data_IF_574773798034
#
_entry.id   IF_574773798034
#
_cell.length_a   1.000
_cell.length_b   1.000
_cell.length_c   1.000
_cell.angle_alpha   90.00
_cell.angle_beta   90.00
_cell.angle_gamma   90.00
#
_symmetry.space_group_name_H-M   'P 1'
#
loop_
_entity.id
_entity.type
_entity.pdbx_description
1 polymer ?
#
# COMPACT_ATOMS: atom_id res chain seq x y z
N UNK A 1 -1.72 13.41 -12.85
CA UNK A 1 -0.10 12.98 -12.38
C UNK A 1 0.28 12.11 -13.64
N UNK A 2 1.31 13.09 -13.95
CA UNK A 2 2.14 13.03 -15.07
C UNK A 2 3.80 12.04 -14.84
N UNK A 3 4.10 11.36 -15.44
CA UNK A 3 6.19 11.06 -15.71
C UNK A 3 5.94 11.52 -17.81
N UNK A 4 7.38 12.99 -17.38
CA UNK A 4 7.50 13.98 -18.02
C UNK A 4 6.32 14.33 -18.36
N UNK A 5 5.82 13.97 -20.07
CA UNK A 5 4.48 14.50 -20.80
C UNK A 5 3.51 13.81 -20.69
N UNK A 6 4.00 12.35 -19.90
CA UNK A 6 2.46 11.30 -20.35
C UNK A 6 2.21 11.63 -19.19
N UNK A 7 0.50 11.58 -19.19
CA UNK A 7 -0.55 11.37 -18.66
C UNK A 7 -0.73 10.09 -18.08
N UNK A 8 -0.49 9.49 -16.66
CA UNK A 8 -0.36 8.43 -16.31
C UNK A 8 -2.04 8.16 -15.66
N UNK A 9 -2.41 9.19 -14.86
CA UNK A 9 -3.44 9.56 -13.83
C UNK A 9 -4.25 10.40 -13.99
N UNK A 10 -5.75 10.80 -14.11
CA UNK A 10 -6.77 11.83 -14.22
C UNK A 10 -7.48 11.75 -12.82
N UNK A 11 -8.11 13.11 -13.11
CA UNK A 11 -9.81 13.00 -12.11
C UNK A 11 -10.16 12.07 -10.61
N UNK A 12 -9.19 12.08 -10.01
CA UNK A 12 -9.24 11.04 -8.91
C UNK A 12 -9.68 12.16 -7.95
N UNK A 13 -10.75 12.03 -7.23
CA UNK A 13 -11.00 12.93 -5.90
C UNK A 13 -12.19 11.75 -5.54
N UNK A 14 -11.40 11.39 -4.03
CA UNK A 14 -12.11 10.62 -2.89
C UNK A 14 -11.39 10.71 -1.50
N UNK A 15 -12.40 10.45 -0.51
CA UNK A 15 -11.42 10.26 0.88
C UNK A 15 -11.18 8.62 1.21
N UNK A 16 -9.96 8.63 2.09
CA UNK A 16 -9.60 7.79 2.27
C UNK A 16 -10.38 7.81 4.07
N UNK A 17 -11.19 6.79 4.30
CA UNK A 17 -11.23 7.03 6.32
C UNK A 17 -10.47 6.36 6.88
N UNK A 18 -10.63 6.62 8.21
CA UNK A 18 -9.84 6.35 9.13
C UNK A 18 -9.67 5.51 9.08
N UNK A 19 -8.52 4.36 10.09
CA UNK A 19 -8.93 2.77 10.14
C UNK A 19 -10.12 2.27 9.83
N UNK A 20 -9.49 2.38 8.47
CA UNK A 20 -10.53 1.39 7.42
C UNK A 20 -9.60 0.88 6.40
N UNK A 21 -10.04 -0.24 5.48
CA UNK A 21 -9.23 -0.82 4.30
C UNK A 21 -9.98 -0.28 3.54
N UNK A 22 -9.24 0.34 2.22
CA UNK A 22 -9.39 0.75 1.04
C UNK A 22 -8.91 0.27 0.08
N UNK A 23 -9.47 -0.18 -1.25
CA UNK A 23 -9.06 -1.69 -1.98
C UNK A 23 -9.06 -0.54 -2.82
N UNK A 24 -7.83 -0.43 -3.93
CA UNK A 24 -8.15 -0.03 -5.33
C UNK A 24 -7.64 -0.91 -6.43
N UNK A 25 -8.50 -1.50 -7.14
CA UNK A 25 -9.03 -2.35 -8.02
C UNK A 25 -9.11 -1.82 -9.46
N UNK A 26 -8.94 -2.81 -10.79
CA UNK A 26 -8.70 -2.51 -11.68
C UNK A 26 -7.83 -3.09 -12.85
N UNK A 27 -7.67 -2.51 -14.20
CA UNK A 27 -6.96 -3.39 -15.00
C UNK A 27 -5.66 -2.84 -14.82
N UNK A 28 -4.32 -3.86 -15.35
CA UNK A 28 -2.84 -3.86 -15.27
C UNK A 28 -2.86 -2.18 -15.81
N UNK A 29 -2.11 -1.70 -15.63
CA UNK A 29 -1.49 -0.60 -16.30
C UNK A 29 -2.73 1.18 -16.54
N UNK A 30 -3.67 0.56 -15.06
CA UNK A 30 -4.43 2.03 -15.24
C UNK A 30 -4.41 3.18 -13.98
N UNK A 31 -2.87 2.86 -13.56
CA UNK A 31 -2.39 3.94 -12.92
C UNK A 31 -2.34 3.31 -11.04
N UNK A 32 -3.07 2.28 -10.82
CA UNK A 32 -3.50 2.23 -9.34
C UNK A 32 -1.84 2.33 -8.42
N UNK A 33 -1.13 1.62 -9.06
CA UNK A 33 0.55 1.60 -7.99
C UNK A 33 1.02 3.08 -8.26
N UNK A 34 0.81 3.91 -9.18
CA UNK A 34 1.15 5.13 -9.30
C UNK A 34 0.46 6.17 -8.19
N UNK A 35 -0.97 6.08 -8.35
CA UNK A 35 -1.80 6.84 -7.41
C UNK A 35 -1.08 6.72 -5.90
N UNK A 36 -1.62 5.57 -5.51
CA UNK A 36 -0.88 4.76 -4.19
C UNK A 36 0.58 5.86 -3.56
N UNK A 37 1.33 5.48 -4.81
CA UNK A 37 2.18 6.16 -4.28
C UNK A 37 2.58 7.42 -4.30
N UNK A 38 1.26 8.49 -4.87
CA UNK A 38 1.23 10.04 -4.88
C UNK A 38 1.24 10.29 -3.01
N UNK A 39 0.41 9.39 -2.42
CA UNK A 39 0.23 9.43 -1.15
C UNK A 39 0.74 9.93 0.20
N UNK A 40 2.25 9.07 -0.15
CA UNK A 40 3.50 9.56 0.23
C UNK A 40 4.92 9.96 -0.63
N UNK A 41 4.03 10.81 -1.42
CA UNK A 41 5.22 11.59 -1.93
C UNK A 41 6.24 10.14 -3.14
N UNK A 42 6.18 9.11 -3.00
CA UNK A 42 7.16 8.84 -3.70
C UNK A 42 7.53 8.85 -4.90
N UNK A 43 6.70 8.86 -5.82
CA UNK A 43 6.79 9.24 -6.87
C UNK A 43 7.74 10.54 -7.35
N UNK A 44 7.85 10.90 -5.74
CA UNK A 44 8.61 12.36 -6.93
C UNK A 44 10.36 12.46 -6.44
N UNK A 45 10.72 10.76 -6.52
CA UNK A 45 11.82 10.44 -6.52
C UNK A 45 12.43 9.36 -8.25
N UNK A 46 10.94 9.93 -8.73
CA UNK A 46 10.95 9.48 -10.36
C UNK A 46 11.28 10.50 -10.84
N UNK A 47 12.46 10.99 -11.44
CA UNK A 47 12.74 12.03 -12.44
C UNK A 47 11.48 12.21 -13.48
N UNK A 48 10.98 13.56 -13.49
CA UNK A 48 10.57 14.32 -14.39
C UNK A 48 8.54 13.74 -13.81
N UNK A 49 8.77 13.24 -12.92
CA UNK A 49 7.19 12.69 -11.79
C UNK A 49 7.02 14.24 -11.51
N UNK A 50 5.24 15.06 -12.32
CA UNK A 50 4.72 15.71 -11.76
C UNK A 50 3.03 14.89 -11.24
N UNK A 51 2.60 15.86 -9.86
CA UNK A 51 1.33 15.69 -9.14
C UNK A 51 0.75 16.78 -9.73
N UNK A 52 -0.68 16.97 -10.02
CA UNK A 52 -1.45 18.07 -9.87
C UNK A 52 -2.90 17.57 -9.16
N UNK A 53 -3.06 19.11 -8.89
CA UNK A 53 -4.02 18.73 -7.27
C UNK A 53 -3.58 18.15 -6.13
N UNK A 54 -3.97 18.17 -5.53
CA UNK A 54 -3.71 18.07 -3.85
C UNK A 54 -4.14 16.67 -2.92
N UNK A 55 -3.33 16.27 -2.33
CA UNK A 55 -3.45 15.16 -1.32
C UNK A 55 -3.70 15.75 0.20
N UNK A 56 -4.99 16.03 0.49
CA UNK A 56 -5.26 16.13 1.68
C UNK A 56 -5.06 15.46 3.12
N UNK A 57 -4.07 15.89 4.03
CA UNK A 57 -3.48 15.22 5.41
C UNK A 57 -4.05 15.82 6.63
N UNK A 58 -5.00 15.43 7.42
CA UNK A 58 -5.22 16.29 8.70
C UNK A 58 -5.34 17.42 7.93
N UNK A 59 -5.65 18.34 7.24
CA UNK A 59 -6.02 19.86 6.72
C UNK A 59 -5.09 19.98 6.02
N UNK A 60 -4.11 19.27 5.61
CA UNK A 60 -2.85 20.26 5.13
C UNK A 60 -2.64 18.86 3.37
N UNK A 61 -2.13 19.83 2.70
CA UNK A 61 -1.62 19.42 1.32
C UNK A 61 -0.49 18.46 1.53
N UNK A 62 -0.23 17.63 1.03
CA UNK A 62 0.92 17.22 1.21
C UNK A 62 2.08 17.04 0.12
N UNK A 63 1.50 18.21 -0.49
CA UNK A 63 2.72 18.82 -1.81
C UNK A 63 2.94 20.09 -1.89
N UNK A 64 2.30 20.84 -0.28
CA UNK A 64 2.60 21.92 -0.15
C UNK A 64 4.42 22.39 0.15
N UNK A 65 4.95 23.57 -0.26
CA UNK A 65 6.05 23.57 -0.35
C UNK A 65 7.18 23.77 0.51
N UNK A 66 6.04 23.81 1.59
CA UNK A 66 6.72 23.61 3.24
C UNK A 66 6.58 22.33 3.83
N UNK A 67 6.29 21.21 3.14
CA UNK A 67 5.38 20.03 4.03
C UNK A 67 7.05 18.81 3.39
N UNK A 68 7.74 18.63 4.17
CA UNK A 68 9.16 17.79 4.38
C UNK A 68 8.53 16.56 3.75
N UNK A 69 9.00 15.93 2.80
CA UNK A 69 9.07 14.55 2.28
C UNK A 69 9.44 13.02 2.91
N UNK A 70 10.10 13.48 4.12
CA UNK A 70 10.51 12.17 5.04
C UNK A 70 9.77 12.24 5.81
N UNK A 71 9.34 13.46 6.30
CA UNK A 71 8.33 13.44 7.66
C UNK A 71 6.83 12.71 7.68
N UNK A 72 6.08 13.04 5.54
CA UNK A 72 4.99 12.52 4.87
C UNK A 72 5.24 11.00 4.89
N UNK A 73 6.50 10.37 4.48
CA UNK A 73 6.71 9.20 4.72
C UNK A 73 7.53 8.40 6.01
N UNK A 74 7.03 8.86 7.15
CA UNK A 74 7.47 8.42 8.53
C UNK A 74 5.71 8.43 9.02
N UNK A 75 5.10 8.90 8.19
CA UNK A 75 3.72 9.17 8.78
C UNK A 75 2.80 7.91 7.91
N UNK A 76 3.05 8.29 6.61
CA UNK A 76 2.62 7.16 5.29
C UNK A 76 3.47 5.86 5.22
N UNK A 77 3.57 4.91 5.53
CA UNK A 77 4.07 3.67 5.38
C UNK A 77 4.33 3.16 3.97
N UNK A 78 4.56 2.31 3.68
CA UNK A 78 4.81 1.74 1.99
C UNK A 78 5.45 0.28 2.29
N UNK A 79 4.24 -0.34 1.83
CA UNK A 79 4.87 -2.56 1.70
C UNK A 79 4.47 -2.28 -0.12
N UNK A 80 5.81 -3.15 -0.75
CA UNK A 80 5.57 -3.08 -1.80
C UNK A 80 5.17 -4.46 -2.17
N UNK A 81 4.98 -4.90 -3.71
CA UNK A 81 4.51 -5.78 -4.45
C UNK A 81 5.79 -7.03 -4.30
N UNK A 82 7.07 -6.73 -4.61
CA UNK A 82 7.98 -7.85 -4.27
C UNK A 82 8.87 -6.93 -2.91
N UNK A 83 8.88 -8.52 -1.59
CA UNK A 83 9.40 -8.28 -0.97
C UNK A 83 11.00 -7.47 -1.36
N UNK A 84 11.36 -6.37 -0.23
CA UNK A 84 12.30 -5.98 -0.27
C UNK A 84 12.95 -6.05 0.97
N UNK A 85 12.85 -7.12 1.56
CA UNK A 85 14.26 -6.67 2.27
C UNK A 85 15.77 -6.35 2.68
N UNK A 86 16.08 -5.60 3.46
CA UNK A 86 17.34 -5.07 3.41
C UNK A 86 18.38 -5.93 3.52
N UNK A 87 19.64 -5.96 2.66
CA UNK A 87 20.21 -7.12 2.87
C UNK A 87 21.30 -6.95 3.94
N UNK A 88 20.39 -7.43 5.49
CA UNK A 88 20.74 -6.87 6.89
C UNK A 88 20.25 -8.16 7.54
N UNK A 89 20.32 -8.69 8.81
CA UNK A 89 19.63 -9.72 9.63
C UNK A 89 18.27 -8.95 9.64
N UNK A 90 17.58 -10.11 10.09
CA UNK A 90 16.05 -9.79 10.82
C UNK A 90 16.25 -8.60 11.53
N UNK A 91 16.76 -8.69 12.31
CA UNK A 91 16.58 -7.26 12.88
C UNK A 91 17.13 -6.06 13.23
N UNK A 92 18.08 -6.53 12.37
CA UNK A 92 18.36 -4.97 11.37
C UNK A 92 17.34 -4.33 10.29
N UNK A 93 16.54 -5.33 9.60
CA UNK A 93 15.32 -4.40 8.68
C UNK A 93 14.41 -4.00 9.80
N UNK A 94 14.65 -4.12 10.73
CA UNK A 94 13.50 -3.18 11.39
C UNK A 94 13.98 -1.91 12.39
N UNK A 95 15.63 -2.20 12.98
CA UNK A 95 15.63 -1.38 14.14
C UNK A 95 16.70 -0.34 12.94
N UNK A 96 17.16 -0.20 11.52
CA UNK A 96 17.64 0.59 10.82
C UNK A 96 17.12 1.49 10.53
N UNK A 97 15.73 1.59 10.11
CA UNK A 97 14.71 2.92 10.36
C UNK A 97 14.54 3.89 11.71
N UNK A 98 14.30 3.16 12.53
CA UNK A 98 14.13 3.63 13.97
C UNK A 98 15.09 3.97 14.34
N UNK A 99 16.57 3.95 13.88
CA UNK A 99 18.06 4.61 14.53
C UNK A 99 18.12 5.75 13.42
N UNK A 100 17.80 5.52 12.11
CA UNK A 100 17.92 6.68 11.30
C UNK A 100 16.98 7.94 11.87
N UNK A 101 15.60 7.76 12.40
CA UNK A 101 15.18 8.76 13.05
C UNK A 101 15.16 9.07 14.35
N UNK A 102 16.24 8.65 14.87
CA UNK A 102 16.67 8.73 16.50
C UNK A 102 15.53 8.34 17.28
N UNK A 103 15.13 7.35 17.21
CA UNK A 103 14.59 6.62 18.49
C UNK A 103 14.73 6.36 20.09
N UNK A 104 14.14 6.76 20.39
CA UNK A 104 14.93 7.28 22.16
C UNK A 104 14.36 5.97 22.90
N UNK A 105 13.51 4.85 22.29
CA UNK A 105 13.28 3.59 23.40
C UNK A 105 13.78 2.30 23.23
N UNK A 106 13.38 1.52 23.52
CA UNK A 106 14.03 0.15 24.04
C UNK A 106 13.55 -0.15 22.56
N UNK A 107 15.10 -0.71 21.70
CA UNK A 107 15.07 -1.08 20.22
C UNK A 107 14.51 -2.42 20.58
N UNK A 108 15.16 -3.50 21.56
CA UNK A 108 14.63 -4.45 21.47
C UNK A 108 13.13 -5.13 21.68
N UNK A 109 12.36 -4.34 22.45
CA UNK A 109 10.72 -4.05 22.25
C UNK A 109 10.50 -3.66 20.97
N UNK A 110 10.77 -2.76 20.64
CA UNK A 110 10.62 -2.10 19.41
C UNK A 110 10.36 -3.16 18.04
N UNK A 111 11.25 -4.03 18.07
CA UNK A 111 11.85 -4.81 17.16
C UNK A 111 10.85 -6.57 17.23
N UNK A 112 10.53 -6.65 18.49
CA UNK A 112 9.58 -7.65 18.98
C UNK A 112 8.57 -7.68 18.94
N UNK A 113 8.01 -6.46 19.36
CA UNK A 113 6.26 -5.80 18.90
C UNK A 113 6.18 -5.50 17.35
N UNK A 114 7.38 -5.20 16.88
CA UNK A 114 7.14 -4.74 15.42
C UNK A 114 6.85 -6.62 14.59
N UNK A 115 7.99 -7.60 15.07
CA UNK A 115 7.49 -9.21 14.34
C UNK A 115 6.26 -9.12 15.10
N UNK A 116 6.09 -9.09 16.11
CA UNK A 116 4.70 -9.82 17.41
C UNK A 116 3.65 -9.52 16.00
N UNK A 117 3.46 -7.84 15.65
CA UNK A 117 2.47 -7.57 15.08
C UNK A 117 1.97 -7.76 13.68
N UNK A 118 3.35 -8.15 13.07
CA UNK A 118 3.17 -8.98 11.56
C UNK A 118 3.06 -10.55 11.87
N UNK A 119 3.00 -11.01 12.73
CA UNK A 119 2.83 -12.54 12.94
C UNK A 119 3.99 -13.28 12.60
N UNK A 120 5.34 -12.58 12.61
CA UNK A 120 6.62 -13.67 12.19
C UNK A 120 6.80 -13.64 13.63
N UNK A 121 7.05 -13.53 14.53
CA UNK A 121 8.16 -13.50 15.92
C UNK A 121 8.32 -14.57 15.99
N UNK A 122 7.08 -15.35 16.30
CA UNK A 122 7.34 -16.72 16.44
C UNK A 122 8.11 -18.05 15.65
N UNK A 123 8.51 -17.25 14.44
CA UNK A 123 8.95 -18.36 13.84
C UNK A 123 10.65 -17.56 13.45
N UNK A 124 11.07 -16.60 14.12
CA UNK A 124 12.44 -15.79 13.63
C UNK A 124 13.05 -15.62 15.18
N UNK A 125 12.34 -15.12 16.16
CA UNK A 125 12.48 -14.94 17.94
C UNK A 125 13.99 -15.60 17.91
N UNK A 126 14.04 -16.49 17.74
CA UNK A 126 15.65 -17.21 17.79
C UNK A 126 17.01 -17.50 16.95
N UNK A 127 16.42 -16.67 15.82
CA UNK A 127 17.25 -16.38 14.16
C UNK A 127 17.02 -14.91 14.49
N UNK A 128 17.03 -13.87 14.66
CA UNK A 128 17.12 -12.33 14.71
C UNK A 128 18.17 -12.09 14.11
N UNK A 129 19.50 -12.47 14.09
CA UNK A 129 21.02 -12.03 13.93
C UNK A 129 20.97 -12.71 12.28
N UNK A 130 20.02 -13.76 11.57
CA UNK A 130 20.09 -14.35 10.42
C UNK A 130 19.52 -13.57 9.14
N UNK A 131 20.42 -13.67 8.12
CA UNK A 131 19.74 -12.58 7.11
C UNK A 131 17.96 -12.53 6.86
N UNK A 132 17.83 -11.36 6.76
CA UNK A 132 16.43 -11.16 6.46
C UNK A 132 16.36 -11.52 4.60
N UNK A 133 17.09 -12.09 3.93
CA UNK A 133 16.95 -12.88 2.31
C UNK A 133 17.23 -14.35 2.47
N UNK A 134 17.27 -14.79 3.70
CA UNK A 134 17.47 -16.10 3.70
C UNK A 134 15.97 -16.63 4.55
N UNK A 135 15.22 -15.43 4.93
CA UNK A 135 13.62 -15.98 4.69
C UNK A 135 12.65 -16.39 3.59
N UNK A 136 11.71 -17.40 3.66
CA UNK A 136 10.46 -17.83 2.79
C UNK A 136 9.99 -16.42 1.84
N UNK A 137 9.79 -16.05 0.98
CA UNK A 137 8.51 -15.06 -0.01
C UNK A 137 7.75 -14.41 1.55
N UNK A 138 6.95 -15.17 1.68
CA UNK A 138 5.63 -14.78 2.58
C UNK A 138 6.33 -14.49 4.19
N UNK A 139 7.59 -15.20 4.52
CA UNK A 139 8.09 -14.32 5.88
C UNK A 139 9.11 -12.91 5.51
N UNK A 140 9.74 -12.99 4.20
CA UNK A 140 9.92 -11.56 3.89
C UNK A 140 9.25 -10.50 3.63
N UNK A 141 7.60 -11.01 3.22
CA UNK A 141 7.00 -9.75 3.20
C UNK A 141 5.96 -9.18 4.61
N UNK A 142 6.45 -10.16 5.47
CA UNK A 142 5.73 -10.31 6.71
C UNK A 142 6.96 -9.18 7.82
N UNK A 143 8.15 -9.78 7.40
CA UNK A 143 9.11 -8.81 7.42
C UNK A 143 9.56 -7.28 7.05
N UNK A 144 8.78 -6.91 5.79
CA UNK A 144 8.83 -5.63 5.49
C UNK A 144 7.45 -4.75 5.87
N UNK A 145 6.37 -5.60 6.63
CA UNK A 145 4.85 -5.00 6.87
C UNK A 145 6.03 -4.62 8.42
N UNK A 146 6.23 -5.60 9.23
CA UNK A 146 6.96 -5.63 10.48
C UNK A 146 7.87 -3.89 10.19
N UNK A 147 8.41 -3.76 9.11
CA UNK A 147 9.36 -2.69 9.27
C UNK A 147 8.72 -1.57 8.72
N UNK A 148 7.63 -1.41 8.18
CA UNK A 148 6.68 -0.19 7.70
C UNK A 148 6.03 -0.11 8.56
N UNK A 149 5.19 -1.01 9.92
CA UNK A 149 4.69 -0.82 10.78
C UNK A 149 5.54 -0.17 12.23
N UNK A 150 6.75 -0.59 12.26
CA UNK A 150 8.04 -0.45 13.41
C UNK A 150 7.49 1.16 14.37
N UNK A 151 7.43 2.31 13.10
CA UNK A 151 7.33 3.40 13.76
C UNK A 151 6.20 3.95 13.87
N UNK A 152 5.15 3.08 14.05
CA UNK A 152 3.63 2.99 14.20
C UNK A 152 3.03 4.22 13.25
N UNK A 153 3.26 4.18 12.05
CA UNK A 153 2.51 5.17 11.16
C UNK A 153 0.98 5.14 10.90
N UNK A 154 0.43 6.41 10.50
CA UNK A 154 -0.86 6.20 10.90
C UNK A 154 -1.76 5.45 9.34
N UNK A 155 -0.72 5.43 8.37
CA UNK A 155 -1.66 5.14 6.91
C UNK A 155 -0.15 3.90 6.73
N UNK A 156 -1.29 2.84 6.60
CA UNK A 156 -0.36 2.20 5.47
C UNK A 156 -0.38 1.63 4.09
N UNK A 157 0.34 2.05 2.92
CA UNK A 157 0.03 1.94 2.07
C UNK A 157 0.90 0.47 1.42
N UNK A 158 0.13 -0.40 0.56
CA UNK A 158 0.37 -1.55 0.25
C UNK A 158 0.03 -1.88 -1.18
N UNK A 159 0.74 -1.97 -2.16
CA UNK A 159 1.08 -2.38 -3.61
C UNK A 159 1.09 -3.76 -3.74
N UNK A 160 -0.37 -4.12 -3.53
CA UNK A 160 -0.19 -5.51 -4.14
C UNK A 160 0.61 -6.90 -3.50
N UNK A 161 0.56 -6.61 -2.26
CA UNK A 161 1.16 -7.57 -1.19
C UNK A 161 1.49 -8.80 -1.16
N UNK A 162 0.39 -8.91 -1.73
CA UNK A 162 0.28 -10.97 -1.93
C UNK A 162 0.18 -11.31 -3.50
N UNK A 163 0.61 -10.65 -4.03
CA UNK A 163 0.45 -11.67 -5.19
C UNK A 163 1.94 -12.09 -5.90
N UNK A 164 2.78 -12.45 -5.41
CA UNK A 164 3.56 -13.60 -5.59
C UNK A 164 3.78 -14.54 -4.93
N UNK A 165 3.02 -14.47 -3.83
CA UNK A 165 2.85 -15.54 -2.74
C UNK A 165 2.06 -16.84 -3.14
N UNK A 166 2.02 -17.87 -2.29
CA UNK A 166 1.23 -19.10 -2.21
C UNK A 166 0.26 -18.73 -1.22
N UNK A 167 -0.91 -19.37 -1.58
CA UNK A 167 -2.02 -19.36 -1.03
C UNK A 167 -2.26 -18.93 0.41
N UNK A 168 -1.22 -19.81 1.18
CA UNK A 168 -1.01 -19.80 2.77
C UNK A 168 -0.60 -18.43 3.15
N UNK A 169 0.35 -18.52 2.78
CA UNK A 169 0.96 -16.98 2.93
C UNK A 169 0.42 -15.37 2.30
N UNK A 170 -0.75 -15.59 1.14
CA UNK A 170 -1.65 -14.85 1.06
C UNK A 170 -2.39 -14.51 1.82
N UNK A 171 -3.38 -15.95 2.64
CA UNK A 171 -4.31 -15.94 3.74
C UNK A 171 -3.60 -15.26 5.41
N UNK A 172 -2.46 -16.03 5.29
CA UNK A 172 -2.12 -15.01 6.32
C UNK A 172 -1.92 -13.32 6.27
N UNK A 173 -1.04 -12.55 5.16
CA UNK A 173 -1.46 -11.52 4.64
C UNK A 173 -2.34 -10.64 5.18
N UNK A 174 -3.93 -11.68 4.74
CA UNK A 174 -5.39 -11.07 4.76
C UNK A 174 -6.13 -11.00 6.09
N UNK A 175 -5.07 -12.20 6.59
CA UNK A 175 -5.64 -12.09 8.88
C UNK A 175 -4.86 -11.05 9.03
N UNK A 176 -3.51 -10.86 8.44
CA UNK A 176 -2.78 -9.50 9.33
C UNK A 176 -3.70 -8.28 8.90
N UNK A 177 -3.36 -8.26 7.72
CA UNK A 177 -4.50 -6.91 7.21
C UNK A 177 -6.24 -6.72 8.12
N UNK A 178 -6.65 -7.70 8.65
CA UNK A 178 -7.97 -7.36 9.34
C UNK A 178 -7.69 -7.14 10.75
N UNK A 179 -6.44 -7.55 11.42
CA UNK A 179 -5.34 -7.09 12.66
C UNK A 179 -5.27 -5.81 12.72
N UNK A 180 -4.12 -5.26 11.58
CA UNK A 180 -3.87 -3.66 11.24
C UNK A 180 -4.34 -2.90 11.49
N UNK A 181 -6.05 -3.03 10.84
CA UNK A 181 -6.69 -1.78 10.19
C UNK A 181 -7.47 -1.36 11.90
N UNK A 182 -7.33 -2.24 13.04
CA UNK A 182 -7.66 -1.57 14.25
C UNK A 182 -6.79 -0.54 14.73
N UNK A 183 -5.78 -0.38 13.62
CA UNK A 183 -5.18 0.71 14.75
C UNK A 183 -4.30 2.16 13.25
N UNK A 184 -4.22 1.15 11.96
CA UNK A 184 -3.91 1.76 10.96
C UNK A 184 -4.95 2.16 10.19
N UNK A 185 -4.60 2.76 9.27
CA UNK A 185 -5.76 3.69 7.91
C UNK A 185 -4.90 2.69 7.10
N UNK A 186 -5.24 1.49 6.31
CA UNK A 186 -5.18 0.82 5.10
C UNK A 186 -5.17 1.42 3.49
N UNK A 187 -4.18 1.46 2.72
CA UNK A 187 -4.54 1.37 1.22
C UNK A 187 -3.86 0.66 0.45
N UNK A 188 -4.79 -0.61 -0.07
CA UNK A 188 -4.40 -1.89 -0.66
C UNK A 188 -4.52 -1.70 -1.91
N UNK A 189 -3.85 -1.68 -2.96
CA UNK A 189 -3.71 -1.87 -4.56
C UNK A 189 -3.99 -3.98 -4.60
N UNK A 190 -4.69 -4.20 -5.52
CA UNK A 190 -5.01 -5.34 -5.42
C UNK A 190 -5.62 -5.94 -7.19
N UNK A 191 -4.93 -6.83 -7.80
CA UNK A 191 -5.53 -7.64 -8.98
C UNK A 191 -6.31 -8.48 -8.72
N UNK A 192 -6.87 -8.93 -7.41
CA UNK A 192 -7.53 -10.05 -6.91
C UNK A 192 -9.06 -9.61 -6.43
N UNK A 193 -9.88 -9.69 -7.00
CA UNK A 193 -11.04 -9.30 -6.38
C UNK A 193 -11.58 -9.84 -5.55
N UNK A 194 -11.32 -11.35 -5.11
CA UNK A 194 -12.08 -11.50 -4.04
C UNK A 194 -11.06 -11.61 -2.82
N UNK A 195 -9.66 -11.13 -3.21
CA UNK A 195 -8.78 -10.35 -1.84
C UNK A 195 -9.55 -9.25 -1.61
N UNK A 196 -9.69 -8.18 -2.61
CA UNK A 196 -10.62 -7.26 -2.88
C UNK A 196 -11.62 -7.06 -1.88
N UNK A 197 -12.61 -8.08 -2.20
CA UNK A 197 -14.09 -8.14 -1.23
C UNK A 197 -13.92 -8.81 0.35
N UNK A 198 -12.31 -9.43 0.61
CA UNK A 198 -12.76 -10.81 1.88
C UNK A 198 -11.75 -8.99 2.80
N UNK A 199 -11.04 -8.53 2.47
CA UNK A 199 -10.13 -7.29 3.45
C UNK A 199 -10.31 -5.87 3.03
N UNK A 200 -11.10 -5.68 2.15
CA UNK A 200 -11.77 -3.97 2.37
C UNK A 200 -13.13 -3.40 2.97
N UNK A 201 -13.14 -2.31 3.53
CA UNK A 201 -14.23 -1.79 3.83
C UNK A 201 -15.00 -0.93 2.69
N UNK A 202 -13.91 0.18 2.14
CA UNK A 202 -13.96 0.12 1.05
C UNK A 202 -13.44 0.08 -0.49
N UNK A 203 -14.26 0.01 -1.39
CA UNK A 203 -13.20 -0.23 -2.73
C UNK A 203 -13.81 1.13 -3.74
N UNK A 204 -12.27 1.03 -4.21
CA UNK A 204 -11.99 2.31 -5.60
C UNK A 204 -11.81 1.32 -7.29
N UNK A 205 -12.96 1.28 -7.58
CA UNK A 205 -12.74 0.85 -9.01
C UNK A 205 -11.86 1.53 -9.96
N UNK A 206 -10.98 1.43 -10.64
CA UNK A 206 -9.94 2.62 -11.53
C UNK A 206 -9.98 1.86 -13.01
N UNK A 207 -10.39 2.72 -14.31
CA UNK A 207 -10.43 2.07 -15.33
C UNK A 207 -9.45 2.86 -16.13
N UNK A 208 -8.99 2.41 -17.61
CA UNK A 208 -7.86 3.33 -18.41
C UNK A 208 -8.51 3.31 -19.64
N UNK A 209 -8.41 4.81 -20.36
CA UNK A 209 -8.66 4.67 -21.52
C UNK A 209 -7.62 5.85 -22.37
N UNK A 210 -7.37 5.55 -23.43
CA UNK A 210 -6.26 6.23 -24.74
C UNK A 210 -6.60 7.57 -24.89
N UNK A 211 -5.68 8.07 -24.44
CA UNK A 211 -5.44 9.76 -25.01
C UNK A 211 -5.31 9.68 -25.87
N UNK A 212 -5.16 11.16 -26.27
CA UNK A 212 -4.73 11.68 -27.90
C UNK A 212 -3.70 11.30 -28.83
N UNK A 213 -3.09 10.93 -27.75
CA UNK A 213 -1.35 10.69 -28.06
C UNK A 213 -1.02 8.93 -28.09
N UNK A 214 -2.30 8.01 -28.27
CA UNK A 214 -2.03 6.79 -28.15
C UNK A 214 -1.43 5.96 -26.63
N UNK A 215 -1.08 7.13 -25.07
CA UNK A 215 -0.97 6.53 -24.33
C UNK A 215 -2.27 6.84 -23.35
N UNK A 216 -2.14 5.17 -22.62
CA UNK A 216 -3.38 5.30 -21.98
C UNK A 216 -3.39 6.16 -20.11
N UNK A 217 -4.36 6.77 -19.64
CA UNK A 217 -4.20 7.20 -18.35
C UNK A 217 -5.00 6.84 -18.03
N UNK A 218 -5.19 6.26 -16.43
CA UNK A 218 -5.81 5.73 -15.31
C UNK A 218 -6.95 6.98 -15.21
N UNK A 219 -8.25 6.57 -14.54
CA UNK A 219 -9.07 7.32 -13.77
C UNK A 219 -9.71 6.63 -12.63
N UNK A 220 -10.88 7.30 -11.82
CA UNK A 220 -11.83 6.76 -10.74
C UNK A 220 -13.16 6.84 -11.38
N UNK A 221 -13.27 5.63 -11.99
CA UNK A 221 -14.67 5.09 -11.96
C UNK A 221 -16.05 5.15 -10.59
N UNK A 222 -15.96 4.33 -10.25
CA UNK A 222 -16.79 4.35 -8.74
C UNK A 222 -15.75 4.06 -7.63
N UNK A 223 -16.18 4.79 -6.37
CA UNK A 223 -15.72 4.33 -5.26
C UNK A 223 -16.89 4.13 -4.02
N UNK A 224 -17.54 3.06 -2.99
CA UNK A 224 -17.96 2.98 -2.20
C UNK A 224 -17.55 2.03 -1.17
N UNK A 225 -18.65 1.65 -0.73
CA UNK A 225 -18.51 0.33 0.09
C UNK A 225 -18.04 -0.89 -0.07
N UNK A 226 -17.87 -1.80 -0.37
CA UNK A 226 -16.83 -2.65 -0.91
C UNK A 226 -17.75 -3.79 -1.15
N UNK A 227 -19.18 -4.02 -0.33
CA UNK A 227 -20.12 -4.57 -0.64
C UNK A 227 -20.78 -4.30 -1.90
N UNK A 228 -21.33 -2.83 -1.89
CA UNK A 228 -21.75 -2.19 -3.15
C UNK A 228 -20.99 -2.21 -4.11
N UNK A 229 -20.24 -2.30 -4.40
CA UNK A 229 -18.72 -2.10 -5.34
C UNK A 229 -19.26 -4.05 -6.01
N UNK A 230 -19.29 -4.66 -5.07
CA UNK A 230 -19.79 -5.97 -6.10
C UNK A 230 -20.47 -6.42 -5.74
N UNK A 231 -21.62 -6.22 -5.29
CA UNK A 231 -22.99 -6.49 -5.26
C UNK A 231 -23.80 -5.36 -5.94
N UNK A 232 -24.03 -4.76 -5.95
CA UNK A 232 -25.22 -3.56 -6.71
C UNK A 232 -24.30 -2.27 -7.53
N UNK A 233 -22.93 -2.40 -8.33
CA UNK A 233 -21.84 -1.50 -8.74
C UNK A 233 -22.97 -0.40 -9.27
N UNK A 234 -22.99 0.64 -9.67
CA UNK A 234 -23.85 1.75 -10.39
C UNK A 234 -23.34 2.42 -11.70
N UNK A 235 -22.36 1.70 -11.57
CA UNK A 235 -21.40 1.72 -13.02
C UNK A 235 -21.28 0.72 -14.06
N UNK A 236 -21.68 0.45 -15.43
CA UNK A 236 -21.74 -0.74 -15.74
C UNK A 236 -20.30 -1.03 -16.58
N UNK A 237 -19.14 -0.48 -15.99
CA UNK A 237 -17.97 -0.64 -16.46
C UNK A 237 -17.69 -1.65 -15.15
N UNK A 238 -17.99 -0.93 -13.90
CA UNK A 238 -17.75 -1.47 -12.49
C UNK A 238 -18.22 -3.19 -12.40
N UNK A 239 -19.91 -3.47 -13.26
CA UNK A 239 -20.34 -4.47 -12.81
C UNK A 239 -19.22 -5.31 -13.88
N UNK A 240 -18.90 -5.11 -15.07
CA UNK A 240 -18.42 -5.74 -16.13
C UNK A 240 -17.24 -6.45 -15.50
N UNK A 241 -16.68 -5.43 -14.79
CA UNK A 241 -14.97 -5.40 -14.37
C UNK A 241 -15.30 -6.80 -13.30
N UNK A 242 -16.24 -6.36 -12.07
CA UNK A 242 -16.50 -7.19 -10.81
C UNK A 242 -17.38 -8.41 -11.46
N UNK A 243 -17.77 -8.84 -12.35
CA UNK A 243 -18.35 -10.09 -12.89
C UNK A 243 -17.12 -10.92 -14.05
N UNK A 244 -16.15 -10.54 -14.27
CA UNK A 244 -15.22 -11.24 -15.01
C UNK A 244 -15.46 -10.83 -15.93
N UNK A 245 -16.54 -9.82 -16.80
CA UNK A 245 -16.95 -10.02 -18.04
C UNK A 245 -16.28 -8.89 -18.79
N UNK A 246 -14.84 -8.21 -19.00
CA UNK A 246 -14.51 -7.41 -19.47
C UNK A 246 -13.48 -8.47 -20.72
N UNK A 247 -14.13 -8.11 -21.57
CA UNK A 247 -13.49 -8.36 -23.13
C UNK A 247 -12.11 -7.55 -23.27
#
# INVERSE_FOLDING_TARGET
MYYGDTLAVQEVSMDILKNSVTAFIGPSGCGKSTLIRCFNRLNELIDGCRVEGKVIYRGKDLYAAKIDPVAVRRRIGMVFQKPNPFPKSIYENIAYGARVVGFKGDMDELVERSLQRSGLWNEVKDKLKSSGLSLSGGQQQRLCIARAIALKPEVVLMDEPASALDPISTQRIEELIHELKQEYTIVIVTHNMQQAARVSDYTAFFNAEAGDNGKRFGYLVEYDRTEAIFESPQQSSTKEYVSGRFG
#
